data_IF_511732710574
#
_entry.id   IF_511732710574
#
_cell.length_a   1.000
_cell.length_b   1.000
_cell.length_c   1.000
_cell.angle_alpha   90.00
_cell.angle_beta   90.00
_cell.angle_gamma   90.00
#
_symmetry.space_group_name_H-M   'P 1'
#
loop_
_entity.id
_entity.type
_entity.pdbx_description
1 polymer ?
#
# COMPACT_ATOMS: atom_id res chain seq x y z
N UNK A 1 5.32 -21.78 -15.86
CA UNK A 1 5.77 -20.47 -15.40
C UNK A 1 4.86 -20.07 -14.52
N UNK A 2 5.24 -19.71 -13.11
CA UNK A 2 4.31 -19.28 -12.31
C UNK A 2 4.20 -17.52 -12.12
N UNK A 3 3.37 -16.81 -12.59
CA UNK A 3 3.88 -14.60 -12.73
C UNK A 3 3.72 -14.46 -11.32
N UNK A 4 3.50 -15.65 -10.06
CA UNK A 4 4.59 -14.91 -8.97
C UNK A 4 6.37 -15.02 -8.91
N UNK A 5 6.59 -15.88 -9.69
CA UNK A 5 8.24 -15.93 -9.92
C UNK A 5 8.21 -14.84 -10.60
N UNK A 6 8.01 -14.35 -10.86
CA UNK A 6 8.23 -12.88 -12.04
C UNK A 6 8.08 -11.58 -11.18
N UNK A 7 7.09 -11.96 -10.76
CA UNK A 7 6.91 -10.60 -9.46
C UNK A 7 8.25 -9.75 -8.36
N UNK A 8 9.07 -11.55 -8.04
CA UNK A 8 9.76 -11.39 -7.45
C UNK A 8 11.34 -10.83 -7.82
N UNK A 9 11.36 -10.86 -9.10
CA UNK A 9 12.60 -10.56 -10.16
C UNK A 9 12.04 -8.88 -10.30
N UNK A 10 10.80 -8.13 -10.44
CA UNK A 10 10.94 -6.62 -10.72
C UNK A 10 11.65 -6.03 -9.87
N UNK A 11 12.05 -6.37 -8.34
CA UNK A 11 12.44 -5.85 -7.46
C UNK A 11 14.10 -6.09 -6.94
N UNK A 12 14.78 -6.60 -7.87
CA UNK A 12 16.03 -6.71 -7.48
C UNK A 12 17.21 -5.56 -7.76
N UNK A 13 18.10 -5.43 -6.39
CA UNK A 13 18.49 -4.10 -5.70
C UNK A 13 19.68 -4.00 -6.28
N UNK A 14 19.60 -1.86 -6.54
CA UNK A 14 20.68 -1.51 -6.36
C UNK A 14 20.49 -0.23 -5.03
N UNK A 15 22.00 -0.08 -3.90
CA UNK A 15 22.06 -0.17 -2.93
C UNK A 15 22.57 1.46 -2.68
N UNK A 16 21.20 2.59 -1.75
CA UNK A 16 21.17 2.88 -0.93
C UNK A 16 20.90 4.68 -0.40
N UNK A 17 20.45 4.88 -1.40
CA UNK A 17 18.61 5.90 -1.53
C UNK A 17 17.41 5.05 -1.25
N UNK A 18 17.57 3.50 -2.17
CA UNK A 18 16.27 2.92 -2.69
C UNK A 18 15.62 2.53 -1.15
N UNK A 19 16.58 2.12 -0.71
CA UNK A 19 16.59 1.52 1.26
C UNK A 19 15.94 2.76 1.86
N UNK A 20 16.33 3.80 2.03
CA UNK A 20 15.84 4.98 2.90
C UNK A 20 14.45 5.33 2.65
N UNK A 21 14.30 5.30 0.92
CA UNK A 21 12.63 5.33 0.66
C UNK A 21 11.51 4.45 0.69
N UNK A 22 12.05 3.10 1.26
CA UNK A 22 11.50 2.11 1.25
C UNK A 22 11.16 1.96 2.69
N UNK A 23 12.62 2.14 3.19
CA UNK A 23 11.60 2.08 5.28
C UNK A 23 10.51 3.46 5.44
N UNK A 24 10.65 4.61 4.70
CA UNK A 24 9.70 5.70 4.70
C UNK A 24 8.41 4.57 4.57
N UNK A 25 8.11 4.47 3.00
CA UNK A 25 7.08 3.78 2.69
C UNK A 25 6.42 2.59 3.81
N UNK A 26 7.46 1.88 4.11
CA UNK A 26 6.86 1.45 5.47
C UNK A 26 6.23 1.59 6.67
N UNK A 27 7.17 2.78 7.04
CA UNK A 27 6.68 3.16 8.23
C UNK A 27 5.58 4.02 7.98
N UNK A 28 5.57 4.45 6.74
CA UNK A 28 4.08 4.79 6.72
C UNK A 28 2.30 4.65 6.56
N UNK A 29 2.84 3.09 5.63
CA UNK A 29 1.89 1.83 5.71
C UNK A 29 1.39 1.64 7.07
N UNK A 30 2.39 1.27 7.75
CA UNK A 30 2.19 0.72 9.15
C UNK A 30 1.88 1.40 9.78
N UNK A 31 2.17 2.36 9.62
CA UNK A 31 1.39 3.74 10.68
C UNK A 31 0.07 3.52 10.33
N UNK A 32 -0.34 4.01 9.36
CA UNK A 32 -1.87 4.03 9.14
C UNK A 32 -2.68 2.98 9.08
N UNK A 33 -1.99 1.60 8.44
CA UNK A 33 -2.82 0.69 9.01
C UNK A 33 -3.06 0.27 10.61
N UNK A 34 -2.07 0.51 11.28
CA UNK A 34 -2.14 0.49 12.51
C UNK A 34 -3.01 1.45 13.37
N UNK A 35 -3.33 2.29 12.53
CA UNK A 35 -4.44 3.78 12.80
C UNK A 35 -5.94 2.84 12.46
N UNK A 36 -5.88 2.71 11.52
CA UNK A 36 -7.05 1.98 11.17
C UNK A 36 -7.88 0.73 11.48
N UNK A 37 -6.67 -0.27 11.74
CA UNK A 37 -7.17 -1.67 12.97
C UNK A 37 -7.78 -0.76 14.10
N UNK A 38 -7.00 -0.10 14.77
CA UNK A 38 -7.20 0.39 15.98
C UNK A 38 -8.49 1.39 16.24
N UNK A 39 -8.78 1.96 14.68
CA UNK A 39 -10.32 2.33 15.09
C UNK A 39 -11.29 1.72 14.99
N UNK A 40 -11.24 0.45 14.66
CA UNK A 40 -11.67 -0.37 14.36
C UNK A 40 -12.99 -1.35 15.26
N UNK A 41 -10.73 -1.30 15.94
CA UNK A 41 -11.06 -2.55 17.69
C UNK A 41 -12.10 -1.53 18.51
N UNK A 42 -11.59 -0.25 18.63
CA UNK A 42 -12.35 0.37 19.58
C UNK A 42 -13.84 1.14 19.26
N UNK A 43 -14.42 0.54 17.83
CA UNK A 43 -15.71 1.04 17.16
C UNK A 43 -15.75 2.80 17.07
N UNK A 44 -14.43 3.06 16.62
CA UNK A 44 -14.52 4.90 16.54
C UNK A 44 -13.71 5.22 15.36
N UNK A 45 -15.59 5.26 14.86
CA UNK A 45 -15.75 6.52 13.39
C UNK A 45 -15.11 7.17 12.44
N UNK A 46 -15.34 8.34 13.40
CA UNK A 46 -14.54 9.54 13.29
C UNK A 46 -12.88 9.31 13.13
N UNK A 47 -12.33 8.46 13.75
CA UNK A 47 -10.91 7.82 13.71
C UNK A 47 -10.49 6.96 12.84
N UNK A 48 -11.51 6.59 12.47
CA UNK A 48 -11.52 5.17 11.09
C UNK A 48 -11.54 6.25 9.67
N UNK A 49 -12.56 7.08 9.15
CA UNK A 49 -12.43 8.06 8.76
C UNK A 49 -11.17 8.68 7.97
N UNK A 50 -10.63 9.59 9.57
CA UNK A 50 -9.26 10.37 9.36
C UNK A 50 -7.97 9.14 8.80
N UNK A 51 -8.15 7.93 9.09
CA UNK A 51 -7.29 7.07 8.83
C UNK A 51 -6.86 6.70 7.04
N UNK A 52 -8.75 6.18 6.93
CA UNK A 52 -9.25 6.08 5.61
C UNK A 52 -8.82 7.17 4.69
N UNK A 53 -9.03 8.28 5.04
CA UNK A 53 -8.44 9.22 3.69
C UNK A 53 -6.79 9.46 3.87
N UNK A 54 -6.01 9.19 5.07
CA UNK A 54 -5.06 8.89 4.83
C UNK A 54 -4.19 7.96 3.97
N UNK A 55 -4.88 6.78 4.31
CA UNK A 55 -5.02 5.79 3.18
C UNK A 55 -4.72 6.03 1.93
N UNK A 56 -6.28 6.59 1.70
CA UNK A 56 -6.26 6.96 0.29
C UNK A 56 -5.60 7.90 -0.13
N UNK A 57 -4.85 9.29 0.42
CA UNK A 57 -4.10 10.19 0.13
C UNK A 57 -2.63 9.66 -0.42
N UNK A 58 -2.46 8.09 0.99
CA UNK A 58 -1.17 7.49 0.62
C UNK A 58 -1.10 6.34 -0.89
N UNK A 59 -2.43 5.67 -1.22
CA UNK A 59 -2.48 5.05 -2.75
C UNK A 59 -2.32 5.90 -3.60
N UNK A 60 -3.06 7.29 -3.63
CA UNK A 60 -3.18 8.13 -4.27
C UNK A 60 -1.59 8.89 -4.64
N UNK A 61 -1.05 9.37 -4.32
CA UNK A 61 0.64 9.63 -4.03
C UNK A 61 1.39 8.57 -4.55
N UNK A 62 1.24 7.17 -4.54
CA UNK A 62 2.10 5.99 -5.24
C UNK A 62 1.65 5.73 -6.18
N UNK A 63 0.26 5.60 -6.98
CA UNK A 63 -0.25 5.89 -7.99
C UNK A 63 0.24 7.10 -8.92
N UNK A 64 0.39 8.24 -8.76
CA UNK A 64 0.88 9.35 -9.46
C UNK A 64 2.43 9.13 -9.64
N UNK A 65 3.32 8.66 -8.44
CA UNK A 65 4.42 8.30 -8.88
C UNK A 65 5.04 7.51 -9.75
N UNK A 66 4.55 6.45 -9.71
CA UNK A 66 4.62 5.35 -10.58
C UNK A 66 4.26 5.74 -12.32
N UNK A 67 3.35 6.77 -12.43
CA UNK A 67 2.53 6.68 -13.41
C UNK A 67 3.78 8.17 -14.20
N UNK A 68 4.87 8.48 -13.41
CA UNK A 68 5.63 9.37 -14.80
C UNK A 68 6.46 8.79 -15.12
N UNK A 69 7.00 8.20 -16.61
CA UNK A 69 7.48 7.80 -17.00
C UNK A 69 9.31 7.62 -16.70
N UNK A 70 9.72 8.41 -15.68
CA UNK A 70 11.06 8.50 -15.33
C UNK A 70 11.13 7.22 -14.02
N UNK A 71 9.70 6.66 -13.86
CA UNK A 71 9.55 5.52 -12.99
C UNK A 71 10.40 4.46 -13.33
N UNK A 72 11.12 3.91 -12.82
CA UNK A 72 11.93 2.45 -13.40
C UNK A 72 11.17 1.03 -12.69
N UNK A 73 10.13 1.16 -12.35
CA UNK A 73 9.21 -0.29 -12.03
C UNK A 73 8.98 -0.37 -13.08
N UNK A 74 8.58 -1.80 -13.36
CA UNK A 74 7.96 -2.47 -14.53
C UNK A 74 6.50 -2.57 -14.87
N UNK A 75 6.12 -2.24 -16.12
CA UNK A 75 4.51 -2.08 -16.51
C UNK A 75 3.36 -2.66 -15.81
N UNK A 76 4.21 -3.83 -15.48
CA UNK A 76 2.87 -4.29 -14.73
C UNK A 76 2.64 -4.38 -13.09
N UNK A 77 4.02 -3.92 -12.56
CA UNK A 77 3.91 -3.81 -11.44
C UNK A 77 3.31 -1.75 -11.08
N UNK A 78 3.38 -1.17 -12.10
CA UNK A 78 3.02 0.31 -12.25
C UNK A 78 1.57 0.01 -12.45
N UNK A 79 1.23 -0.76 -13.15
CA UNK A 79 -0.31 -1.37 -13.37
C UNK A 79 -1.13 -1.62 -12.46
N UNK A 80 -0.56 -2.58 -11.55
CA UNK A 80 -1.14 -3.49 -10.00
C UNK A 80 -1.23 -2.12 -9.26
N UNK A 81 -0.11 -0.92 -8.95
CA UNK A 81 -0.21 -0.08 -7.65
C UNK A 81 -1.51 0.70 -8.38
N UNK A 82 -1.74 1.35 -9.14
CA UNK A 82 -2.56 2.06 -10.00
C UNK A 82 -3.91 1.54 -9.80
N UNK A 83 -4.15 0.44 -9.83
CA UNK A 83 -5.24 -0.64 -9.40
C UNK A 83 -5.84 -0.42 -8.11
N UNK A 84 -4.68 -0.97 -7.40
CA UNK A 84 -4.89 -0.93 -6.00
C UNK A 84 -4.90 0.27 -4.85
N UNK A 85 -4.66 1.67 -5.81
CA UNK A 85 -4.90 2.82 -5.38
C UNK A 85 -6.88 2.88 -6.08
N UNK A 86 -7.16 2.87 -7.17
CA UNK A 86 -8.56 2.78 -7.44
C UNK A 86 -9.29 1.82 -6.59
N UNK A 87 -9.04 0.59 -6.47
CA UNK A 87 -9.75 0.24 -4.94
C UNK A 87 -10.05 0.29 -4.03
N UNK A 88 -8.57 1.05 -3.30
CA UNK A 88 -8.96 1.80 -1.78
C UNK A 88 -9.91 2.76 -2.25
N UNK A 89 -9.09 3.99 -3.35
CA UNK A 89 -10.59 4.64 -2.93
C UNK A 89 -11.65 4.16 -3.34
N UNK A 90 -12.42 3.55 -3.49
CA UNK A 90 -13.36 2.72 -3.95
C UNK A 90 -14.18 2.42 -2.70
N UNK A 91 -13.46 1.30 -2.30
CA UNK A 91 -13.76 0.82 -1.30
C UNK A 91 -13.96 1.78 0.41
N UNK A 92 -13.02 2.49 0.22
CA UNK A 92 -12.71 3.66 1.63
C UNK A 92 -14.31 4.25 1.39
N UNK A 93 -14.68 4.81 0.05
CA UNK A 93 -16.21 5.51 -0.38
C UNK A 93 -17.43 4.17 0.26
N UNK A 94 -17.11 2.96 0.13
CA UNK A 94 -17.76 1.78 0.54
C UNK A 94 -17.97 1.90 2.59
N UNK A 95 -16.98 1.87 2.79
CA UNK A 95 -16.74 2.07 4.13
C UNK A 95 -17.11 3.19 5.02
N UNK A 96 -17.25 4.13 4.22
CA UNK A 96 -17.94 5.73 4.96
C UNK A 96 -18.59 5.78 5.08
N UNK A 97 -19.47 4.73 4.19
CA UNK A 97 -21.20 5.21 4.09
C UNK A 97 -21.62 3.51 4.88
N UNK A 98 -20.98 2.94 5.25
CA UNK A 98 -21.47 2.02 6.24
C UNK A 98 -21.77 0.47 5.63
N UNK A 99 -21.49 0.73 3.99
CA UNK A 99 -21.92 -0.32 2.84
C UNK A 99 -20.69 -1.82 2.78
N UNK A 100 -19.44 -1.62 4.24
CA UNK A 100 -18.80 -2.31 3.99
C UNK A 100 -17.49 -2.44 4.78
N UNK A 101 -17.03 -3.14 5.25
CA UNK A 101 -15.74 -3.17 5.90
C UNK A 101 -14.27 -2.87 5.74
N UNK A 102 -13.77 -2.20 6.30
CA UNK A 102 -12.29 -1.44 6.02
C UNK A 102 -11.07 -2.48 6.25
N UNK A 103 -11.68 -4.65 6.23
CA UNK A 103 -10.67 -5.64 6.87
C UNK A 103 -10.06 -5.80 5.34
N UNK A 104 -10.77 -5.77 4.18
CA UNK A 104 -9.81 -5.56 2.93
C UNK A 104 -8.75 -4.49 2.45
N UNK A 105 -9.15 -3.53 2.87
CA UNK A 105 -7.96 -2.36 3.44
C UNK A 105 -6.70 -2.62 3.96
N UNK A 106 -7.07 -3.09 5.12
CA UNK A 106 -5.78 -3.79 6.36
C UNK A 106 -4.82 -5.06 5.11
N UNK A 107 -5.73 -5.86 5.01
CA UNK A 107 -4.93 -6.98 4.29
C UNK A 107 -4.12 -6.84 3.43
N UNK A 108 -4.65 -5.66 2.20
CA UNK A 108 -3.53 -4.96 0.87
C UNK A 108 -2.59 -4.57 1.99
N UNK A 109 -2.98 -3.41 2.52
CA UNK A 109 -1.65 -2.67 3.49
C UNK A 109 -0.53 -4.32 4.26
N UNK A 110 -1.10 -5.19 4.69
CA UNK A 110 -0.46 -6.02 4.81
C UNK A 110 0.37 -7.11 3.99
N UNK A 111 -0.06 -7.10 2.93
CA UNK A 111 0.30 -7.82 1.66
C UNK A 111 1.51 -6.72 1.69
N UNK A 112 1.55 -5.65 1.35
CA UNK A 112 2.32 -4.69 0.74
C UNK A 112 3.39 -4.34 2.06
N UNK A 113 3.25 -4.20 2.99
CA UNK A 113 4.16 -4.57 4.36
C UNK A 113 5.49 -6.06 3.80
N UNK A 114 4.40 -6.84 3.95
CA UNK A 114 5.28 -8.25 3.94
C UNK A 114 6.29 -7.94 3.08
N UNK A 115 5.79 -7.44 1.45
CA UNK A 115 6.40 -7.99 0.39
C UNK A 115 8.13 -6.78 0.61
N UNK A 116 7.47 -5.11 1.44
CA UNK A 116 8.65 -4.60 1.38
C UNK A 116 9.30 -4.96 2.81
N UNK A 117 9.29 -5.49 3.64
CA UNK A 117 10.42 -6.93 4.76
C UNK A 117 11.39 -7.33 4.00
N UNK A 118 10.45 -8.34 2.95
CA UNK A 118 11.40 -9.55 2.35
C UNK A 118 12.44 -9.33 1.36
N UNK A 119 12.04 -8.22 0.71
CA UNK A 119 13.54 -7.12 -0.37
C UNK A 119 14.57 -6.88 0.41
N UNK A 120 14.24 -6.30 1.94
CA UNK A 120 15.44 -5.98 2.84
C UNK A 120 16.41 -6.61 3.64
N UNK A 121 16.06 -8.14 3.38
CA UNK A 121 16.71 -9.33 4.37
C UNK A 121 18.00 -9.44 3.09
N UNK A 122 19.27 -9.39 3.34
CA UNK A 122 20.04 -10.30 2.25
C UNK A 122 19.93 -11.64 2.33
N UNK A 123 19.89 -12.79 1.72
CA UNK A 123 19.62 -13.87 1.84
C UNK A 123 21.17 -14.46 2.45
#
# INVERSE_FOLDING_TARGET
>A
MNAFAQAQRAYAPAASPTRTARSAEYEVIARISHRIKKAIETDDFPKLAEALYENTKLWTALALDVIDDKNLLPDELRARIVYLADFTRIHTQKVLRKEDSAVALLEINATILRGLKHEGEPA
#
